data_IF_049961794946
#
_entry.id   IF_049961794946
#
_cell.length_a   1.000
_cell.length_b   1.000
_cell.length_c   1.000
_cell.angle_alpha   90.00
_cell.angle_beta   90.00
_cell.angle_gamma   90.00
#
_symmetry.space_group_name_H-M   'P 1'
#
loop_
_entity.id
_entity.type
_entity.pdbx_description
1 polymer ?
#
# COMPACT_ATOMS: atom_id res chain seq x y z
N UNK A 1 -5.36 4.76 12.28
CA UNK A 1 -5.78 3.41 12.96
C UNK A 1 -3.80 2.80 12.81
N UNK A 2 -3.40 2.49 13.39
CA UNK A 2 -2.00 1.81 13.60
C UNK A 2 -1.62 0.54 14.64
N UNK A 3 -1.04 -0.33 14.21
CA UNK A 3 -0.56 -1.93 14.91
C UNK A 3 0.99 -1.50 15.48
N UNK A 4 0.14 -1.39 16.96
CA UNK A 4 2.01 -1.27 17.87
C UNK A 4 2.67 -2.45 17.60
N UNK A 5 3.84 -2.24 17.86
CA UNK A 5 4.89 -3.59 17.89
C UNK A 5 4.04 -4.67 18.67
N UNK A 6 4.30 -5.92 17.82
CA UNK A 6 3.30 -7.02 18.50
C UNK A 6 2.11 -7.31 18.47
N UNK A 7 1.47 -6.38 18.19
CA UNK A 7 -0.25 -6.78 18.52
C UNK A 7 -1.13 -6.80 17.40
N UNK A 8 -1.90 -8.11 17.21
CA UNK A 8 -2.60 -8.47 15.86
C UNK A 8 -3.35 -7.39 15.32
N UNK A 9 -4.26 -6.53 16.46
CA UNK A 9 -4.99 -5.64 16.13
C UNK A 9 -4.77 -4.32 16.73
N UNK A 10 -5.38 -3.13 15.08
CA UNK A 10 -4.88 -1.73 15.60
C UNK A 10 -5.67 -1.29 16.80
N UNK A 11 -5.01 -0.20 16.61
CA UNK A 11 -5.57 1.05 17.92
C UNK A 11 -5.88 1.98 16.49
N UNK A 12 -6.22 2.89 17.36
CA UNK A 12 -6.63 4.38 17.07
C UNK A 12 -5.59 5.53 16.93
N UNK A 13 -4.44 5.99 16.48
CA UNK A 13 -3.38 6.44 16.55
C UNK A 13 -3.86 8.27 16.46
N UNK A 14 -4.99 8.10 15.72
CA UNK A 14 -5.30 10.23 15.41
C UNK A 14 -6.00 10.22 14.21
N UNK A 15 -6.04 11.41 14.02
CA UNK A 15 -6.94 12.02 12.69
C UNK A 15 -6.04 12.55 11.66
N UNK A 16 -6.30 12.42 10.11
CA UNK A 16 -6.11 13.34 9.40
C UNK A 16 -7.21 14.06 9.14
N UNK A 17 -6.51 15.71 8.64
CA UNK A 17 -7.42 16.57 7.81
C UNK A 17 -6.66 17.30 7.44
N UNK A 18 -7.41 17.48 5.87
CA UNK A 18 -7.33 18.70 4.68
C UNK A 18 -7.68 19.92 5.21
N UNK A 19 -6.54 20.97 5.29
CA UNK A 19 -6.45 22.41 5.10
C UNK A 19 -5.58 23.22 4.00
N UNK A 20 -6.57 23.85 3.42
CA UNK A 20 -5.01 24.68 2.57
C UNK A 20 -4.53 23.91 1.24
N UNK A 21 -4.95 22.94 0.82
CA UNK A 21 -4.15 22.40 -0.03
C UNK A 21 -2.89 20.99 0.43
N UNK A 22 -2.80 21.24 2.03
CA UNK A 22 -2.26 20.60 2.41
C UNK A 22 -2.84 19.15 3.56
N UNK A 23 -2.51 17.92 4.06
CA UNK A 23 -2.84 17.08 4.97
C UNK A 23 -2.41 17.45 6.38
N UNK A 24 -2.69 17.29 7.35
CA UNK A 24 -2.03 17.35 8.98
C UNK A 24 -2.14 16.20 9.59
N UNK A 25 -1.67 15.90 10.63
CA UNK A 25 -2.14 14.99 11.74
C UNK A 25 -2.33 15.49 12.73
N UNK A 26 -3.02 15.20 13.96
CA UNK A 26 -3.13 15.08 14.95
C UNK A 26 -3.32 14.09 15.61
N UNK A 27 -2.58 13.40 16.96
CA UNK A 27 -2.47 12.05 17.51
C UNK A 27 -3.88 12.29 18.79
N UNK A 28 -4.54 11.32 19.11
CA UNK A 28 -5.54 11.29 19.34
C UNK A 28 -5.50 11.45 21.18
N UNK A 29 -6.13 12.22 22.06
CA UNK A 29 -6.15 12.29 23.57
C UNK A 29 -5.54 10.93 24.40
N UNK A 30 -6.23 9.94 23.58
CA UNK A 30 -6.52 8.12 24.04
C UNK A 30 -5.08 7.90 23.72
N UNK A 31 -4.43 8.31 22.43
CA UNK A 31 -3.45 7.37 21.87
C UNK A 31 -2.09 7.98 22.93
N UNK A 32 -2.17 9.24 22.48
CA UNK A 32 -1.09 9.99 23.78
C UNK A 32 -1.11 9.68 25.46
N UNK A 33 -1.88 8.97 25.85
CA UNK A 33 -2.06 8.39 27.49
C UNK A 33 -1.67 7.27 27.13
N UNK A 34 -1.46 5.95 26.46
CA UNK A 34 -0.87 5.31 26.51
C UNK A 34 0.55 4.56 26.56
N UNK A 35 0.77 3.97 27.54
CA UNK A 35 2.21 3.66 27.69
C UNK A 35 2.99 2.97 26.94
N UNK A 36 2.20 2.30 25.50
CA UNK A 36 2.92 1.62 24.73
C UNK A 36 2.90 2.16 23.42
N UNK A 37 2.57 3.96 23.47
CA UNK A 37 2.22 4.55 22.31
C UNK A 37 3.70 4.73 22.09
N UNK A 38 3.55 4.68 20.32
CA UNK A 38 4.49 5.41 19.45
C UNK A 38 4.69 5.70 18.91
N UNK A 39 5.69 7.34 18.15
CA UNK A 39 5.61 8.18 16.36
C UNK A 39 5.62 6.99 15.71
N UNK A 40 4.55 7.87 15.06
CA UNK A 40 4.70 7.01 13.77
C UNK A 40 5.25 6.91 12.83
N UNK A 41 6.32 8.23 13.10
CA UNK A 41 7.37 7.89 12.38
C UNK A 41 7.99 9.92 13.27
N UNK A 42 9.28 9.35 13.84
CA UNK A 42 9.23 10.25 15.28
C UNK A 42 10.09 11.82 14.32
N UNK A 43 10.64 12.07 12.97
CA UNK A 43 11.25 12.90 12.52
C UNK A 43 10.10 14.07 11.74
N UNK A 44 8.93 13.17 11.65
CA UNK A 44 7.66 13.63 10.87
C UNK A 44 6.63 13.68 12.17
N UNK A 45 6.14 13.04 12.94
CA UNK A 45 5.22 12.58 13.38
C UNK A 45 5.46 12.25 15.04
N UNK A 46 6.17 13.23 15.83
CA UNK A 46 6.78 13.07 17.20
C UNK A 46 5.12 12.91 18.31
N UNK A 47 5.34 12.33 19.53
CA UNK A 47 4.61 12.06 20.16
C UNK A 47 3.91 13.37 20.66
N UNK A 48 3.20 14.26 20.32
CA UNK A 48 3.14 15.53 20.65
C UNK A 48 1.49 15.94 20.41
N UNK A 49 0.91 16.70 21.34
CA UNK A 49 -0.63 17.22 21.14
C UNK A 49 -0.92 18.19 20.44
N UNK A 50 -1.62 18.40 19.90
CA UNK A 50 -1.85 19.39 18.50
C UNK A 50 -1.75 18.97 17.15
N UNK A 51 -1.87 19.97 16.25
CA UNK A 51 -1.29 19.60 15.07
C UNK A 51 0.04 19.65 14.21
N UNK A 52 0.28 18.32 13.80
CA UNK A 52 1.36 18.26 13.05
C UNK A 52 1.29 18.28 11.22
N UNK A 53 2.09 19.58 10.64
CA UNK A 53 2.00 19.79 9.64
C UNK A 53 2.95 18.67 8.85
N UNK A 54 2.68 18.50 7.61
CA UNK A 54 3.88 18.06 6.82
C UNK A 54 5.03 18.67 6.85
N UNK A 55 6.11 18.41 6.51
CA UNK A 55 7.19 18.94 6.43
C UNK A 55 7.38 19.81 5.04
N UNK A 56 7.92 20.78 5.47
CA UNK A 56 8.32 22.07 4.31
C UNK A 56 8.44 21.91 2.73
N UNK A 57 7.21 21.76 2.23
CA UNK A 57 7.79 21.42 0.77
C UNK A 57 7.16 19.76 0.29
N UNK A 58 5.92 19.49 1.02
CA UNK A 58 4.97 18.23 1.27
C UNK A 58 3.94 18.35 1.57
N UNK A 59 2.97 18.10 1.06
CA UNK A 59 1.72 17.83 0.68
C UNK A 59 0.53 17.17 1.78
N UNK A 60 1.55 16.29 2.09
CA UNK A 60 1.12 14.87 3.33
C UNK A 60 2.26 14.92 3.75
N UNK A 61 2.42 14.32 5.42
CA UNK A 61 3.22 13.15 6.11
C UNK A 61 3.85 12.16 5.48
N UNK A 62 5.45 12.33 5.08
CA UNK A 62 5.86 10.95 4.16
C UNK A 62 5.33 9.68 4.36
N UNK A 63 5.68 9.51 6.28
CA UNK A 63 4.78 8.11 6.81
C UNK A 63 3.57 7.86 6.20
N UNK A 64 2.96 8.91 6.17
CA UNK A 64 1.15 8.48 5.81
C UNK A 64 1.22 8.20 4.07
N UNK A 65 2.34 9.09 3.31
CA UNK A 65 2.17 8.94 1.89
C UNK A 65 3.02 7.71 1.68
N UNK A 66 3.80 7.28 2.36
CA UNK A 66 4.06 5.66 1.95
C UNK A 66 3.03 4.44 2.70
N UNK A 67 2.25 4.76 3.30
CA UNK A 67 0.75 3.97 3.28
C UNK A 67 0.06 3.92 2.38
N UNK A 68 0.06 5.16 1.33
CA UNK A 68 -1.69 5.45 0.51
C UNK A 68 -0.66 4.98 -0.90
N UNK A 69 -2.13 4.70 -1.53
CA UNK A 69 -1.96 4.14 -3.14
C UNK A 69 -1.27 4.74 -4.04
N UNK A 70 -0.02 3.70 -4.55
CA UNK A 70 0.69 4.80 -5.62
C UNK A 70 0.15 5.09 -7.30
N UNK A 71 0.90 4.75 -8.35
CA UNK A 71 0.24 5.16 -9.66
C UNK A 71 -0.57 4.01 -9.77
N UNK A 72 -0.22 2.35 -9.48
CA UNK A 72 -1.04 1.12 -9.59
C UNK A 72 -2.55 1.22 -8.74
N UNK A 73 -2.09 1.55 -7.66
CA UNK A 73 -3.63 1.63 -6.86
C UNK A 73 -4.52 2.66 -7.38
N UNK A 74 -3.58 4.12 -7.45
CA UNK A 74 -4.87 5.11 -7.76
C UNK A 74 -5.32 4.51 -9.48
N UNK A 75 -4.84 4.76 -10.01
CA UNK A 75 -5.19 3.55 -11.53
C UNK A 75 -6.45 2.46 -11.27
N UNK A 76 -6.32 1.34 -10.24
CA UNK A 76 -7.02 0.67 -9.99
C UNK A 76 -8.70 1.52 -9.42
N UNK A 77 -8.60 2.09 -8.52
CA UNK A 77 -9.19 3.07 -7.79
C UNK A 77 -9.99 3.77 -8.55
N UNK A 78 -9.21 4.83 -10.07
CA UNK A 78 -9.80 5.45 -10.50
C UNK A 78 -10.83 4.48 -11.49
N UNK A 79 -10.59 3.14 -11.97
CA UNK A 79 -10.92 2.35 -13.15
C UNK A 79 -12.78 2.16 -11.93
N UNK A 80 -12.54 1.90 -10.66
CA UNK A 80 -13.67 1.76 -10.72
C UNK A 80 -15.20 2.55 -10.10
N UNK A 81 -14.20 3.83 -9.81
CA UNK A 81 -15.25 5.17 -9.73
C UNK A 81 -16.13 5.22 -10.92
N UNK A 82 -15.11 5.87 -11.69
CA UNK A 82 -15.52 6.18 -12.90
C UNK A 82 -15.40 5.16 -14.39
N UNK A 83 -15.14 4.17 -14.15
CA UNK A 83 -15.24 3.12 -15.28
C UNK A 83 -14.16 3.57 -16.91
N UNK A 84 -13.09 4.11 -16.39
CA UNK A 84 -12.09 5.31 -17.29
C UNK A 84 -10.57 4.83 -17.45
N UNK A 85 -10.55 4.77 -18.73
CA UNK A 85 -8.68 5.20 -18.92
C UNK A 85 -8.10 5.62 -17.92
N UNK A 86 -6.86 5.68 -17.19
CA UNK A 86 -6.55 6.51 -16.10
C UNK A 86 -5.94 7.45 -17.12
N UNK A 87 -5.79 7.87 -18.28
CA UNK A 87 -5.41 8.88 -18.76
C UNK A 87 -6.19 9.97 -19.55
N UNK A 88 -7.91 9.65 -19.07
CA UNK A 88 -8.84 10.91 -19.58
C UNK A 88 -9.67 11.42 -18.08
N UNK A 89 -8.99 10.76 -16.80
CA UNK A 89 -9.23 11.48 -15.67
C UNK A 89 -7.79 12.01 -15.33
N UNK A 90 -7.66 13.47 -14.65
CA UNK A 90 -6.32 13.86 -13.86
C UNK A 90 -6.17 12.74 -12.59
N UNK A 91 -5.48 12.61 -11.86
CA UNK A 91 -5.39 11.87 -10.70
C UNK A 91 -5.87 13.01 -9.43
N UNK A 92 -5.30 14.26 -10.05
CA UNK A 92 -5.76 15.44 -9.09
C UNK A 92 -7.12 15.81 -8.97
N UNK A 93 -8.35 15.13 -9.84
CA UNK A 93 -9.70 15.19 -9.09
C UNK A 93 -9.73 14.37 -8.19
N UNK A 94 -9.46 13.83 -7.14
CA UNK A 94 -9.22 13.16 -6.07
C UNK A 94 -8.63 13.29 -5.46
N UNK A 95 -8.96 14.16 -4.02
CA UNK A 95 -7.98 14.47 -2.54
C UNK A 95 -7.20 13.23 -2.05
N UNK A 96 -6.14 13.07 -1.90
CA UNK A 96 -5.04 12.43 -0.56
C UNK A 96 -5.65 11.38 0.25
N UNK A 97 -6.89 11.89 0.84
CA UNK A 97 -7.90 11.31 1.89
C UNK A 97 -8.65 10.73 1.07
N UNK A 98 -8.99 10.42 0.27
CA UNK A 98 -10.13 10.06 -0.85
C UNK A 98 -9.15 8.75 -1.06
N UNK A 99 -8.17 8.60 -1.81
CA UNK A 99 -7.34 7.55 -2.26
C UNK A 99 -6.95 6.43 -0.74
N UNK A 100 -6.46 7.75 0.47
CA UNK A 100 -6.41 6.93 1.63
C UNK A 100 -7.98 5.74 1.95
N UNK A 101 -9.07 6.27 2.06
CA UNK A 101 -10.09 6.07 2.31
C UNK A 101 -10.49 4.54 1.23
N UNK A 102 -10.17 4.67 0.00
CA UNK A 102 -10.78 3.95 -1.29
C UNK A 102 -10.14 2.43 -1.29
N UNK A 103 -8.89 2.50 -0.83
CA UNK A 103 -7.56 1.44 -0.88
C UNK A 103 -7.94 0.98 0.35
N UNK A 104 -7.52 -0.36 -0.14
CA UNK A 104 -7.63 -1.96 1.06
C UNK A 104 -7.14 -1.46 2.13
N UNK A 105 -7.41 -2.41 3.38
CA UNK A 105 -6.73 -2.49 4.55
C UNK A 105 -5.54 -3.17 4.83
N UNK A 106 -5.02 -4.06 3.90
CA UNK A 106 -3.83 -4.60 4.08
C UNK A 106 -2.70 -4.09 2.86
N UNK A 107 -2.63 -2.69 3.67
CA UNK A 107 -1.41 -1.58 3.10
C UNK A 107 0.53 -2.25 3.89
N UNK A 108 1.09 -1.36 2.80
CA UNK A 108 2.09 -1.70 3.45
C UNK A 108 2.30 -0.76 5.09
N UNK A 109 3.42 -1.75 5.75
CA UNK A 109 3.46 -0.82 6.78
C UNK A 109 2.20 -1.28 7.81
N UNK A 110 2.13 -0.63 9.10
CA UNK A 110 1.40 -0.51 10.41
C UNK A 110 0.28 0.46 10.42
N UNK A 111 0.06 1.03 9.27
CA UNK A 111 -0.89 2.01 9.38
C UNK A 111 -2.25 1.48 8.56
N UNK A 112 -3.59 2.10 9.17
CA UNK A 112 -4.68 2.16 8.27
C UNK A 112 -5.32 2.98 8.42
N UNK A 113 -6.17 3.56 7.24
CA UNK A 113 -7.05 5.15 7.25
C UNK A 113 -8.38 4.40 7.42
N UNK A 114 -9.47 5.16 8.33
CA UNK A 114 -10.91 4.59 8.61
C UNK A 114 -11.78 5.95 8.49
N UNK A 115 -12.82 5.98 8.67
CA UNK A 115 -13.63 6.96 8.64
C UNK A 115 -14.30 7.09 10.12
N UNK A 116 -14.50 5.86 10.69
CA UNK A 116 -14.80 5.81 12.13
C UNK A 116 -13.64 6.03 13.38
N UNK A 117 -13.55 6.84 13.94
CA UNK A 117 -12.40 6.57 15.05
C UNK A 117 -12.83 5.52 16.17
N UNK A 118 -14.20 4.87 16.20
CA UNK A 118 -14.12 3.98 17.23
C UNK A 118 -14.02 2.59 16.71
N UNK A 119 -14.51 2.51 15.29
CA UNK A 119 -15.14 1.35 14.91
C UNK A 119 -14.03 0.94 13.60
N UNK A 120 -13.76 -0.11 14.04
CA UNK A 120 -12.96 -0.78 12.69
C UNK A 120 -12.98 -1.90 11.70
N UNK A 121 -13.20 -1.77 10.31
CA UNK A 121 -13.66 -2.40 9.32
C UNK A 121 -12.49 -2.57 8.74
N UNK A 122 -12.15 -3.59 8.47
CA UNK A 122 -11.09 -4.31 7.53
C UNK A 122 -11.60 -4.08 6.09
N UNK A 123 -11.17 -3.39 5.17
CA UNK A 123 -11.32 -3.27 4.20
C UNK A 123 -10.97 -5.12 2.94
N UNK A 124 -11.03 -6.21 3.58
CA UNK A 124 -10.52 -7.42 3.07
C UNK A 124 -11.02 -7.58 1.63
N UNK A 125 -10.34 -8.21 0.83
CA UNK A 125 -10.56 -9.18 -0.18
C UNK A 125 -11.38 -10.94 -0.08
N UNK A 126 -11.88 -10.91 -0.67
CA UNK A 126 -12.35 -12.51 -1.18
C UNK A 126 -10.93 -13.25 -1.55
N UNK A 127 -10.27 -13.87 -1.41
CA UNK A 127 -9.24 -15.00 -1.86
C UNK A 127 -9.63 -15.20 -3.20
N UNK A 128 -8.91 -14.81 -4.31
CA UNK A 128 -8.84 -14.75 -5.79
C UNK A 128 -8.07 -15.08 -6.00
N UNK A 129 -8.49 -15.89 -7.33
CA UNK A 129 -7.03 -16.98 -8.26
C UNK A 129 -5.95 -15.99 -8.96
N UNK A 130 -4.85 -16.23 -8.50
CA UNK A 130 -3.81 -15.53 -9.78
C UNK A 130 -4.31 -15.23 -11.01
N UNK A 131 -4.59 -15.95 -11.78
CA UNK A 131 -5.52 -15.99 -12.64
C UNK A 131 -6.48 -14.72 -13.04
N UNK A 132 -7.50 -14.71 -11.96
CA UNK A 132 -8.69 -13.86 -11.64
C UNK A 132 -7.84 -11.98 -11.42
N UNK A 133 -7.24 -11.83 -10.97
CA UNK A 133 -6.09 -10.82 -10.29
C UNK A 133 -5.54 -10.60 -11.90
N UNK A 134 -4.94 -11.22 -12.76
CA UNK A 134 -3.99 -11.00 -13.67
C UNK A 134 -5.20 -10.63 -15.01
N UNK A 135 -6.05 -11.05 -14.89
CA UNK A 135 -7.66 -10.85 -15.85
C UNK A 135 -7.71 -8.92 -15.31
N UNK A 136 -7.93 -9.46 -14.20
CA UNK A 136 -8.52 -7.40 -13.36
C UNK A 136 -7.36 -7.04 -13.89
N UNK A 137 -5.96 -7.12 -13.80
CA UNK A 137 -5.33 -6.13 -13.83
C UNK A 137 -4.90 -6.14 -15.41
N UNK A 138 -5.00 -6.84 -16.41
CA UNK A 138 -5.01 -6.96 -17.87
C UNK A 138 -6.21 -5.33 -18.09
N UNK A 139 -7.49 -5.89 -17.32
CA UNK A 139 -8.70 -4.91 -17.95
C UNK A 139 -8.35 -3.36 -17.35
N UNK A 140 -8.23 -3.15 -16.05
CA UNK A 140 -7.58 -1.86 -15.56
C UNK A 140 -6.36 -1.44 -16.79
N UNK A 141 -5.39 -1.92 -17.17
CA UNK A 141 -4.59 -1.33 -17.88
C UNK A 141 -5.02 -0.95 -19.14
N UNK A 142 -6.30 -1.94 -19.75
CA UNK A 142 -7.20 -1.31 -21.39
C UNK A 142 -7.96 -0.34 -20.30
N UNK A 143 -8.06 0.25 -19.59
CA UNK A 143 -9.54 0.81 -19.13
C UNK A 143 -10.80 0.37 -19.14
N UNK A 144 -10.38 -0.74 -19.35
CA UNK A 144 -12.15 -1.81 -19.28
C UNK A 144 -12.68 -1.69 -17.99
N UNK A 145 -13.98 -1.86 -17.51
CA UNK A 145 -14.36 -1.81 -16.40
C UNK A 145 -14.60 -3.48 -15.62
N UNK A 146 -14.36 -3.11 -14.27
CA UNK A 146 -14.08 -4.41 -13.74
C UNK A 146 -15.39 -5.00 -13.63
N UNK A 147 -15.75 -6.38 -13.88
CA UNK A 147 -17.11 -6.96 -12.56
C UNK A 147 -16.54 -6.42 -11.41
N UNK A 148 -17.98 -6.43 -10.72
CA UNK A 148 -18.07 -6.99 -9.33
C UNK A 148 -16.97 -7.72 -8.41
N UNK A 149 -16.85 -8.78 -9.19
CA UNK A 149 -16.08 -10.24 -8.51
C UNK A 149 -14.34 -9.87 -8.78
N UNK A 150 -14.10 -9.32 -10.05
CA UNK A 150 -12.79 -8.51 -10.37
C UNK A 150 -12.49 -7.39 -9.33
N UNK A 151 -13.45 -6.57 -9.35
CA UNK A 151 -12.97 -5.59 -8.77
C UNK A 151 -12.85 -5.69 -6.98
N UNK A 152 -13.53 -6.84 -6.55
CA UNK A 152 -13.46 -7.01 -5.73
C UNK A 152 -11.94 -8.14 -5.18
N UNK A 153 -11.53 -8.92 -5.99
CA UNK A 153 -10.50 -9.48 -6.10
C UNK A 153 -8.77 -8.86 -6.09
N UNK A 154 -9.08 -7.52 -6.84
CA UNK A 154 -7.91 -6.63 -7.35
C UNK A 154 -7.83 -5.42 -5.85
N UNK A 155 -8.94 -5.11 -5.35
CA UNK A 155 -9.02 -3.89 -4.32
C UNK A 155 -7.86 -4.22 -3.29
N UNK A 156 -7.61 -5.50 -3.17
CA UNK A 156 -6.08 -5.77 -2.01
C UNK A 156 -4.79 -4.73 -2.50
N UNK A 157 -4.67 -5.36 -4.00
CA UNK A 157 -3.65 -4.57 -4.45
C UNK A 157 -3.68 -3.12 -4.87
N UNK A 158 -4.26 -2.33 -4.08
CA UNK A 158 -4.22 -1.36 -4.30
C UNK A 158 -3.33 0.01 -3.48
N UNK A 159 -3.35 -1.05 -2.34
CA UNK A 159 -2.16 0.01 -1.21
C UNK A 159 -1.04 -0.23 -1.17
N UNK A 160 -0.15 -1.35 -1.77
CA UNK A 160 1.24 -1.47 -2.29
C UNK A 160 1.55 -0.70 -3.18
N UNK A 161 2.97 -0.54 -3.06
CA UNK A 161 3.64 0.69 -4.11
C UNK A 161 4.09 0.44 -5.03
N UNK A 162 4.41 1.31 -5.99
CA UNK A 162 4.75 0.56 -7.44
C UNK A 162 4.02 0.89 -8.69
N UNK A 163 4.11 1.33 -10.19
CA UNK A 163 3.38 1.47 -10.95
C UNK A 163 3.00 0.41 -12.15
N UNK A 164 3.69 -0.84 -11.45
CA UNK A 164 2.97 -1.69 -12.60
C UNK A 164 1.81 -2.83 -11.69
N UNK A 165 1.25 -3.50 -12.66
CA UNK A 165 0.24 -4.35 -12.46
C UNK A 165 1.08 -5.25 -11.01
N UNK A 166 -0.05 -5.43 -9.94
CA UNK A 166 0.24 -6.11 -8.72
C UNK A 166 -0.77 -6.47 -7.54
N UNK A 167 -0.90 -7.64 -7.63
CA UNK A 167 -1.96 -8.18 -6.39
C UNK A 167 -1.36 -8.67 -4.65
N UNK A 168 -1.96 -8.59 -4.03
CA UNK A 168 -1.95 -9.31 -2.54
C UNK A 168 -2.31 -10.36 -3.06
N UNK A 169 -1.35 -11.60 -2.29
CA UNK A 169 -2.12 -12.90 -2.10
C UNK A 169 -1.92 -13.56 -0.62
N UNK A 170 -2.23 -14.47 -0.41
CA UNK A 170 -1.99 -15.44 1.06
C UNK A 170 -1.91 -16.70 0.67
N UNK A 171 -0.43 -17.10 0.87
CA UNK A 171 -0.49 -18.69 1.25
C UNK A 171 -0.12 -19.24 2.67
N UNK A 172 -1.34 -19.26 2.74
CA UNK A 172 -1.35 -19.88 4.44
C UNK A 172 -0.36 -18.90 5.57
N UNK A 173 0.92 -19.55 5.61
CA UNK A 173 1.93 -18.73 6.79
C UNK A 173 2.63 -17.16 6.29
N UNK A 174 2.03 -16.89 4.61
CA UNK A 174 3.19 -15.84 4.28
C UNK A 174 2.23 -14.84 3.67
N UNK A 175 2.13 -13.66 3.33
CA UNK A 175 1.79 -13.14 2.43
C UNK A 175 3.00 -12.87 1.23
N UNK A 176 2.25 -12.20 0.20
CA UNK A 176 3.39 -11.73 -1.22
C UNK A 176 2.59 -10.73 -1.36
N UNK A 177 3.52 -10.09 -2.36
CA UNK A 177 2.79 -9.35 -3.41
C UNK A 177 3.24 -10.01 -4.85
N UNK A 178 2.72 -9.97 -5.57
CA UNK A 178 2.30 -10.99 -6.86
C UNK A 178 2.45 -10.01 -7.67
N UNK A 179 3.49 -9.54 -8.95
CA UNK A 179 3.86 -9.04 -9.41
C UNK A 179 3.25 -9.65 -11.22
N UNK A 180 2.75 -8.50 -12.11
CA UNK A 180 2.51 -9.15 -12.79
C UNK A 180 2.98 -8.58 -14.67
N UNK A 181 3.54 -9.28 -15.53
CA UNK A 181 4.11 -8.67 -16.38
C UNK A 181 2.75 -7.64 -16.98
N UNK A 182 3.31 -6.35 -17.50
CA UNK A 182 2.08 -5.12 -18.13
C UNK A 182 2.08 -5.62 -20.09
N UNK A 183 1.65 -5.29 -20.39
CA UNK A 183 0.98 -5.14 -21.74
C UNK A 183 1.94 -4.52 -22.57
N UNK A 184 2.29 -3.44 -22.10
CA UNK A 184 3.68 -2.40 -22.44
C UNK A 184 5.27 -2.93 -22.62
N UNK A 185 5.50 -4.48 -21.89
CA UNK A 185 6.69 -4.82 -21.05
C UNK A 185 7.40 -5.59 -22.84
N UNK A 186 8.23 -4.70 -23.02
CA UNK A 186 9.59 -4.92 -23.98
C UNK A 186 9.95 -6.40 -23.66
N UNK A 187 10.61 -6.78 -22.63
CA UNK A 187 10.82 -8.12 -22.33
C UNK A 187 10.48 -8.30 -20.95
N UNK A 188 10.83 -9.35 -20.64
CA UNK A 188 9.70 -9.67 -19.29
C UNK A 188 10.96 -9.28 -18.38
N UNK A 189 10.32 -8.07 -17.91
CA UNK A 189 10.70 -7.49 -16.45
C UNK A 189 10.40 -8.46 -15.26
N UNK A 190 9.63 -9.41 -14.88
CA UNK A 190 8.86 -10.09 -14.14
C UNK A 190 10.53 -10.85 -14.07
N UNK A 191 10.93 -11.32 -15.06
CA UNK A 191 12.07 -12.54 -14.72
C UNK A 191 13.36 -11.61 -15.03
N UNK A 192 13.43 -10.26 -15.02
CA UNK A 192 14.53 -9.42 -14.39
C UNK A 192 14.48 -9.20 -13.48
N UNK A 193 13.65 -8.72 -12.61
CA UNK A 193 13.18 -8.47 -11.17
C UNK A 193 13.70 -9.62 -10.51
N UNK A 194 13.35 -10.97 -10.88
CA UNK A 194 13.55 -11.77 -10.02
C UNK A 194 15.08 -12.32 -9.96
N UNK A 195 15.98 -12.39 -11.05
CA UNK A 195 17.33 -12.50 -11.32
C UNK A 195 17.78 -11.46 -10.26
N UNK A 196 17.30 -10.01 -10.69
CA UNK A 196 18.35 -9.19 -9.64
C UNK A 196 17.99 -9.77 -8.23
N UNK A 197 17.28 -10.06 -8.03
CA UNK A 197 16.55 -10.10 -6.18
C UNK A 197 17.24 -11.46 -5.68
N UNK A 198 17.64 -11.96 -6.61
CA UNK A 198 18.53 -13.70 -6.21
C UNK A 198 19.59 -13.20 -6.22
N UNK A 199 20.22 -12.30 -7.23
CA UNK A 199 21.65 -11.74 -7.58
C UNK A 199 22.19 -11.36 -5.79
N UNK A 200 21.17 -10.20 -5.87
CA UNK A 200 21.49 -9.42 -4.64
C UNK A 200 21.43 -10.62 -3.27
N UNK A 201 20.84 -11.36 -2.76
CA UNK A 201 20.35 -12.37 -1.78
C UNK A 201 21.67 -13.33 -1.82
N UNK A 202 21.90 -13.51 -2.90
CA UNK A 202 23.55 -14.11 -3.49
C UNK A 202 24.78 -13.60 -2.62
N UNK A 203 24.46 -12.38 -3.18
CA UNK A 203 25.74 -11.43 -3.12
C UNK A 203 25.96 -10.95 -1.00
N UNK A 204 24.69 -11.25 -0.28
CA UNK A 204 24.71 -11.47 1.13
C UNK A 204 23.56 -10.00 1.50
N UNK A 205 23.23 -9.42 0.46
CA UNK A 205 22.51 -8.21 0.74
C UNK A 205 21.13 -9.08 1.33
N UNK A 206 20.52 -8.40 2.22
CA UNK A 206 19.29 -8.67 3.03
C UNK A 206 17.97 -7.65 2.02
N UNK A 207 17.60 -8.85 1.11
CA UNK A 207 16.86 -9.07 0.27
C UNK A 207 15.09 -9.87 0.80
N UNK A 208 14.24 -9.57 0.13
CA UNK A 208 13.40 -10.18 0.06
C UNK A 208 12.83 -11.67 -0.23
N UNK A 209 12.41 -12.67 0.44
CA UNK A 209 12.58 -14.21 -0.43
C UNK A 209 10.94 -13.57 -1.65
N UNK A 210 12.07 -14.72 -2.55
CA UNK A 210 11.37 -13.92 -3.97
C UNK A 210 10.83 -15.75 -4.72
N UNK A 211 9.94 -16.06 -5.59
CA UNK A 211 9.85 -17.12 -6.06
C UNK A 211 9.35 -16.78 -7.49
N UNK A 212 9.17 -17.50 -8.56
CA UNK A 212 8.76 -17.15 -9.76
C UNK A 212 7.63 -18.25 -10.07
N UNK A 213 6.15 -18.11 -10.26
CA UNK A 213 5.11 -19.60 -10.60
C UNK A 213 4.31 -18.67 -12.51
N UNK A 214 4.07 -19.37 -12.76
CA UNK A 214 2.97 -19.55 -13.89
C UNK A 214 1.90 -19.59 -13.84
N UNK A 215 0.96 -18.81 -13.98
CA UNK A 215 -0.37 -18.62 -14.41
C UNK A 215 -0.92 -18.06 -15.47
N UNK A 216 -2.00 -18.57 -15.91
CA UNK A 216 -2.46 -18.07 -17.53
C UNK A 216 -1.03 -18.28 -18.70
N UNK A 217 -0.70 -19.29 -18.49
CA UNK A 217 0.74 -19.01 -19.50
C UNK A 217 1.71 -18.11 -19.11
N UNK A 218 1.40 -17.47 -18.51
CA UNK A 218 2.81 -16.05 -17.85
C UNK A 218 3.04 -16.51 -17.13
N UNK A 219 4.68 -15.82 -16.64
CA UNK A 219 5.16 -16.00 -15.43
C UNK A 219 5.08 -14.27 -14.17
N UNK A 220 5.03 -14.96 -13.34
CA UNK A 220 4.32 -13.84 -12.30
C UNK A 220 5.01 -14.15 -11.43
N UNK A 221 5.82 -12.81 -10.45
CA UNK A 221 7.25 -12.75 -9.21
C UNK A 221 6.30 -12.80 -8.07
N UNK A 222 6.26 -13.48 -7.08
CA UNK A 222 5.88 -13.61 -5.94
C UNK A 222 6.84 -13.33 -4.54
N UNK A 223 6.93 -11.88 -4.04
CA UNK A 223 7.60 -11.34 -3.56
C UNK A 223 7.17 -11.48 -1.80
N UNK A 224 7.80 -12.34 -0.98
CA UNK A 224 7.37 -12.11 0.15
C UNK A 224 7.54 -10.80 1.13
N UNK A 225 6.45 -10.85 2.20
CA UNK A 225 6.02 -9.24 2.87
C UNK A 225 7.16 -9.56 3.73
N UNK A 226 7.80 -8.65 3.93
CA UNK A 226 9.13 -8.25 5.15
C UNK A 226 8.04 -7.30 6.42
N UNK A 227 6.61 -6.80 6.26
CA UNK A 227 5.76 -6.31 6.97
C UNK A 227 4.77 -6.79 7.70
N UNK A 228 4.76 -7.94 6.90
CA UNK A 228 4.06 -9.31 8.27
C UNK A 228 4.44 -10.39 8.34
N UNK A 229 4.03 -10.57 9.99
CA UNK A 229 4.32 -11.75 10.30
C UNK A 229 3.03 -12.68 11.18
N UNK A 230 3.44 -13.66 11.02
CA UNK A 230 2.31 -14.66 11.32
C UNK A 230 2.36 -14.74 12.86
N UNK A 231 1.23 -14.33 13.92
CA UNK A 231 1.26 -14.43 15.28
C UNK A 231 -0.07 -15.34 15.62
N UNK A 232 -0.30 -15.74 16.49
CA UNK A 232 -1.62 -16.37 17.73
C UNK A 232 -2.64 -15.36 17.73
N UNK A 233 -3.18 -15.73 16.75
CA UNK A 233 -4.79 -14.37 17.08
C UNK A 233 -4.37 -13.91 15.78
N UNK A 234 -3.56 -13.88 14.35
CA UNK A 234 -3.75 -13.24 13.35
C UNK A 234 -2.44 -12.53 12.58
N UNK A 235 -2.13 -11.45 12.10
CA UNK A 235 -1.01 -11.07 11.68
C UNK A 235 -0.91 -9.72 12.14
N UNK A 236 0.89 -10.02 12.91
CA UNK A 236 1.30 -8.87 13.17
C UNK A 236 1.85 -7.76 11.80
N UNK A 237 2.02 -6.75 12.56
CA UNK A 237 2.70 -5.30 11.18
C UNK A 237 3.61 -4.58 11.41
N UNK A 238 4.68 -4.49 11.00
CA UNK A 238 6.07 -3.89 10.96
C UNK A 238 5.75 -2.35 10.40
N UNK A 239 5.80 -1.46 10.79
CA UNK A 239 5.97 -0.01 10.61
C UNK A 239 6.88 -0.03 9.62
N UNK A 240 7.19 1.46 8.72
CA UNK A 240 7.53 1.35 7.08
C UNK A 240 7.78 2.28 7.27
N UNK A 241 8.96 3.20 6.13
CA UNK A 241 9.04 4.67 5.72
C UNK A 241 9.81 4.13 4.45
N UNK A 242 9.50 4.86 3.10
CA UNK A 242 10.51 4.53 2.22
C UNK A 242 11.69 5.43 2.24
N UNK A 243 12.41 5.39 1.08
CA UNK A 243 13.61 6.04 1.23
C UNK A 243 13.32 7.09 0.97
N UNK A 244 12.24 7.91 0.36
CA UNK A 244 12.04 9.14 -0.03
C UNK A 244 11.02 9.72 1.59
N UNK A 245 10.80 9.38 2.14
CA UNK A 245 10.52 9.74 3.53
C UNK A 245 11.74 9.91 4.81
N UNK A 246 12.78 9.17 4.39
CA UNK A 246 13.73 9.35 5.20
C UNK A 246 14.20 10.41 4.78
N UNK A 247 15.02 10.81 3.01
CA UNK A 247 15.45 11.96 2.56
C UNK A 247 14.20 12.85 2.89
N UNK A 248 13.37 12.65 2.98
CA UNK A 248 11.88 14.32 3.25
C UNK A 248 11.74 14.77 2.07
N UNK A 249 11.34 13.75 0.51
CA UNK A 249 11.45 13.57 -0.67
C UNK A 249 10.15 13.91 -0.71
N UNK A 250 9.37 14.06 -2.03
CA UNK A 250 8.51 13.97 -2.49
C UNK A 250 8.82 13.01 -4.25
N UNK A 251 7.74 12.25 -4.54
CA UNK A 251 8.03 11.73 -6.09
C UNK A 251 8.58 12.25 -7.18
N UNK A 252 8.58 13.72 -7.09
CA UNK A 252 8.90 14.60 -8.12
C UNK A 252 10.40 15.08 -7.66
N UNK A 253 10.73 15.01 -6.97
CA UNK A 253 12.24 15.67 -6.35
C UNK A 253 13.09 14.43 -6.76
N UNK A 254 12.65 13.00 -6.83
CA UNK A 254 13.33 11.74 -7.04
C UNK A 254 13.80 11.29 -8.32
N UNK A 255 13.42 12.12 -9.33
CA UNK A 255 13.77 11.89 -10.84
C UNK A 255 15.28 12.73 -11.08
#
# INVERSE_FOLDING_TARGET
>A
WVWLPGATEPVVAGRLHARDGMVAFNYGRSYLARSEAIPLYLPELPLEAGELPPLPGLTLPGCIRDAAPDAWGRRVILNRKFGVKAGELDQRDLSELTFLLESGSDRIGALDFQLSPSVYEARAAKGASLEELMEAAARVEKGIPLSPELDQALHHGTSIGGARPKALIEDGAVKHVAKFSSSSDLYSVVKGEFIAMRLASLCGIDAAPVSLVRAAGKDVLLVERFDRMRADGGWQRRAMVSALTILGLDEMMAR
#
